data_IF_533615709202
#
_entry.id   IF_533615709202
#
_cell.length_a   1.000
_cell.length_b   1.000
_cell.length_c   1.000
_cell.angle_alpha   90.00
_cell.angle_beta   90.00
_cell.angle_gamma   90.00
#
_symmetry.space_group_name_H-M   'P 1'
#
loop_
_entity.id
_entity.type
_entity.pdbx_description
1 polymer ?
#
# COMPACT_ATOMS: atom_id res chain seq x y z
N UNK A 1 -6.87 10.95 2.92
CA UNK A 1 -6.19 9.45 3.10
C UNK A 1 -5.46 8.98 3.11
N UNK A 2 -4.73 8.91 4.10
CA UNK A 2 -2.96 8.45 4.52
C UNK A 2 -2.53 7.69 3.64
N UNK A 3 -3.40 6.06 3.50
CA UNK A 3 -2.49 5.34 2.43
C UNK A 3 -2.71 5.47 0.87
N UNK A 4 -3.65 6.47 0.64
CA UNK A 4 -3.83 6.58 -0.80
C UNK A 4 -2.92 7.64 -1.15
N UNK A 5 -2.23 8.62 -0.04
CA UNK A 5 -1.78 9.84 -0.44
C UNK A 5 -0.34 8.62 -0.43
N UNK A 6 0.12 8.01 0.83
CA UNK A 6 1.51 7.84 0.39
C UNK A 6 1.86 6.57 -0.44
N UNK A 7 0.97 5.88 -1.19
CA UNK A 7 0.71 5.58 -2.64
C UNK A 7 1.26 6.14 -3.54
N UNK A 8 0.94 7.23 -3.76
CA UNK A 8 0.59 8.26 -4.75
C UNK A 8 2.20 8.65 -4.75
N UNK A 9 2.94 9.00 -3.33
CA UNK A 9 3.97 9.49 -3.09
C UNK A 9 4.73 8.75 -3.83
N UNK A 10 4.75 7.46 -3.07
CA UNK A 10 5.55 6.08 -3.64
C UNK A 10 5.64 5.83 -5.26
N UNK A 11 4.68 5.81 -5.51
CA UNK A 11 4.46 5.72 -7.52
C UNK A 11 5.51 6.84 -8.09
N UNK A 12 5.61 8.15 -7.28
CA UNK A 12 6.19 9.31 -8.14
C UNK A 12 7.84 8.77 -7.52
N UNK A 13 8.23 8.12 -6.87
CA UNK A 13 9.67 7.47 -6.36
C UNK A 13 10.15 7.03 -7.51
N UNK A 14 11.77 7.16 -7.72
CA UNK A 14 12.35 6.40 -8.67
C UNK A 14 13.55 5.38 -8.09
N UNK A 15 12.45 3.84 -7.49
CA UNK A 15 12.71 3.09 -6.50
C UNK A 15 13.56 1.72 -7.38
N UNK A 16 14.43 0.91 -7.28
CA UNK A 16 14.42 0.00 -8.05
C UNK A 16 13.98 -1.30 -7.24
N UNK A 17 12.86 -1.77 -7.91
CA UNK A 17 12.19 -3.17 -6.80
C UNK A 17 13.09 -4.26 -6.96
N UNK A 18 13.36 -4.81 -5.87
CA UNK A 18 14.79 -6.21 -5.40
C UNK A 18 13.21 -7.00 -4.29
N UNK A 19 12.19 -6.34 -3.91
CA UNK A 19 10.80 -7.20 -3.25
C UNK A 19 10.02 -7.78 -4.02
N UNK A 20 9.12 -8.34 -3.26
CA UNK A 20 8.04 -8.63 -3.75
C UNK A 20 7.09 -7.81 -3.95
N UNK A 21 5.82 -7.99 -4.78
CA UNK A 21 5.52 -9.04 -6.04
C UNK A 21 6.43 -8.93 -6.79
N UNK A 22 6.51 -10.19 -7.79
CA UNK A 22 7.37 -10.66 -8.49
C UNK A 22 7.28 -9.93 -10.06
N UNK A 23 6.71 -9.84 -10.12
CA UNK A 23 6.45 -8.40 -11.20
C UNK A 23 6.65 -7.05 -11.36
N UNK A 24 7.43 -6.97 -10.32
CA UNK A 24 7.86 -5.69 -10.10
C UNK A 24 7.51 -4.79 -10.76
N UNK A 25 6.32 -4.17 -10.32
CA UNK A 25 5.50 -2.36 -10.57
C UNK A 25 5.11 -2.98 -12.36
N UNK A 26 5.05 -3.99 -12.89
CA UNK A 26 4.10 -4.90 -13.60
C UNK A 26 5.13 -5.11 -14.99
N UNK A 27 6.91 -4.64 -14.80
CA UNK A 27 7.69 -4.67 -15.90
C UNK A 27 8.19 -6.49 -16.30
N UNK A 28 7.79 -6.91 -15.08
CA UNK A 28 7.96 -8.33 -15.07
C UNK A 28 6.74 -9.71 -15.75
N UNK A 29 5.96 -9.11 -15.93
CA UNK A 29 5.02 -9.73 -16.79
C UNK A 29 3.90 -8.92 -17.44
N UNK A 30 4.30 -8.94 -18.63
CA UNK A 30 3.11 -8.01 -19.86
C UNK A 30 1.73 -8.30 -19.49
N UNK A 31 1.30 -9.91 -19.35
CA UNK A 31 -0.20 -10.12 -19.53
C UNK A 31 -0.25 -9.38 -18.35
N UNK A 32 0.07 -9.45 -17.19
CA UNK A 32 -0.88 -9.16 -16.43
C UNK A 32 -1.06 -7.85 -16.24
N UNK A 33 0.13 -7.33 -16.82
CA UNK A 33 -0.39 -5.71 -16.68
C UNK A 33 -1.37 -5.07 -18.05
N UNK A 34 -0.87 -6.32 -18.82
CA UNK A 34 -2.64 -5.43 -19.52
C UNK A 34 -4.16 -6.25 -19.28
N UNK A 35 -3.94 -7.32 -18.12
CA UNK A 35 -5.20 -7.49 -17.49
C UNK A 35 -5.75 -6.25 -16.56
N UNK A 36 -4.50 -6.32 -15.72
CA UNK A 36 -4.87 -5.20 -14.49
C UNK A 36 -4.58 -4.36 -14.80
N UNK A 37 -4.04 -3.31 -15.47
CA UNK A 37 -3.51 -1.83 -15.76
C UNK A 37 -1.83 -1.63 -15.06
N UNK A 38 -1.68 -0.55 -16.14
CA UNK A 38 0.03 -0.16 -15.61
C UNK A 38 -0.33 0.75 -13.94
N UNK A 39 -1.29 1.00 -13.83
CA UNK A 39 -1.68 2.33 -12.14
C UNK A 39 -1.78 1.55 -11.48
N UNK A 40 -2.52 0.25 -11.89
CA UNK A 40 -2.60 -0.57 -10.47
C UNK A 40 -2.02 -0.92 -10.07
N UNK A 41 -0.67 -1.87 -11.49
CA UNK A 41 0.51 -2.71 -10.81
C UNK A 41 1.72 -1.67 -10.22
N UNK A 42 1.93 -0.51 -11.03
CA UNK A 42 2.52 0.83 -10.08
C UNK A 42 3.12 1.18 -8.53
N UNK A 43 1.63 0.41 -7.87
CA UNK A 43 1.18 0.86 -6.82
C UNK A 43 1.10 -0.55 -6.03
N UNK A 44 1.37 -1.73 -6.69
CA UNK A 44 1.06 -2.79 -6.11
C UNK A 44 2.72 -3.70 -5.48
N UNK A 45 2.85 -3.56 -4.58
CA UNK A 45 3.97 -3.27 -3.61
C UNK A 45 3.74 -4.08 -2.15
N UNK A 46 4.85 -4.35 -1.14
CA UNK A 46 5.05 -4.78 0.00
C UNK A 46 5.18 -3.78 0.95
N UNK A 47 5.00 -4.64 2.03
CA UNK A 47 5.04 -3.58 3.53
C UNK A 47 6.84 -3.13 3.20
N UNK A 48 6.94 -1.28 3.04
CA UNK A 48 8.32 -0.87 3.33
C UNK A 48 7.79 0.27 4.56
N UNK A 49 9.40 1.14 4.00
CA UNK A 49 9.30 2.25 5.11
C UNK A 49 8.46 3.00 4.75
N UNK A 50 8.66 3.74 3.56
CA UNK A 50 7.40 4.65 3.06
C UNK A 50 5.55 4.43 3.41
N UNK A 51 5.49 3.06 3.31
CA UNK A 51 3.91 2.43 3.03
C UNK A 51 3.68 1.93 4.55
N UNK A 52 4.22 2.11 5.23
CA UNK A 52 4.36 1.55 6.68
C UNK A 52 4.32 -0.40 7.13
N UNK A 53 3.84 -0.91 8.17
CA UNK A 53 3.84 -2.67 8.19
C UNK A 53 2.27 -2.75 8.67
N UNK A 54 1.58 -3.26 7.94
CA UNK A 54 0.34 -3.40 8.87
C UNK A 54 0.11 -4.73 9.70
N UNK A 55 1.23 -5.59 10.02
CA UNK A 55 1.37 -6.19 10.96
C UNK A 55 2.23 -5.36 12.60
N UNK A 56 2.77 -4.34 12.23
CA UNK A 56 2.88 -3.49 13.33
C UNK A 56 2.81 -1.83 12.88
N UNK A 57 2.01 -1.39 12.58
CA UNK A 57 1.80 -0.09 12.48
C UNK A 57 2.08 1.00 12.59
N UNK A 58 3.15 1.81 12.25
CA UNK A 58 3.55 3.09 13.25
C UNK A 58 3.31 4.46 12.27
N UNK A 59 3.02 4.00 11.40
CA UNK A 59 2.82 5.68 10.33
C UNK A 59 1.51 5.70 9.30
N UNK A 60 1.75 5.58 7.89
CA UNK A 60 0.20 5.89 7.54
C UNK A 60 -0.66 4.72 7.25
N UNK A 61 -0.39 3.65 7.65
CA UNK A 61 -1.46 2.68 8.45
C UNK A 61 -2.09 2.94 9.60
N UNK A 62 -1.17 3.46 10.32
CA UNK A 62 -1.90 3.69 11.90
C UNK A 62 -2.63 4.83 11.99
N UNK A 63 -2.04 6.13 10.88
CA UNK A 63 -2.86 6.76 11.21
C UNK A 63 -4.17 6.54 10.34
N UNK A 64 -4.42 5.49 9.01
CA UNK A 64 -5.67 5.57 8.39
C UNK A 64 -6.15 4.63 9.95
N UNK A 65 -5.92 4.06 10.63
CA UNK A 65 -6.48 3.49 11.26
C UNK A 65 -7.55 4.06 12.65
N UNK A 66 -6.62 5.34 13.18
CA UNK A 66 -7.28 6.56 13.95
C UNK A 66 -8.13 7.29 13.35
N UNK A 67 -8.16 7.43 12.00
CA UNK A 67 -9.08 7.91 11.15
C UNK A 67 -10.04 6.87 11.10
N UNK A 68 -10.53 6.11 10.75
CA UNK A 68 -11.18 4.73 11.07
C UNK A 68 -12.13 4.89 12.46
N UNK A 69 -10.77 4.55 13.63
CA UNK A 69 -11.65 4.88 14.76
C UNK A 69 -12.59 6.04 15.47
N UNK A 70 -11.71 6.84 14.59
CA UNK A 70 -13.11 8.81 14.74
C UNK A 70 -13.91 8.35 14.13
N UNK A 71 -14.34 8.37 12.82
CA UNK A 71 -15.30 7.79 11.86
C UNK A 71 -16.68 7.18 12.18
N UNK A 72 -15.88 6.02 13.29
CA UNK A 72 -17.08 5.01 13.77
C UNK A 72 -17.42 5.40 15.35
N UNK A 73 -16.52 5.95 15.69
CA UNK A 73 -16.43 6.34 17.10
C UNK A 73 -16.00 5.35 18.22
N UNK A 74 -15.08 4.76 18.16
CA UNK A 74 -14.71 3.61 19.04
C UNK A 74 -13.14 4.42 18.87
N UNK A 75 -12.59 3.17 20.27
CA UNK A 75 -11.19 4.05 21.01
C UNK A 75 -10.13 3.35 19.97
N UNK A 76 -10.27 2.46 19.67
CA UNK A 76 -9.17 1.68 18.35
C UNK A 76 -9.98 1.31 17.58
N UNK A 77 -9.35 0.99 16.32
CA UNK A 77 -9.83 0.13 15.04
C UNK A 77 -8.46 -0.39 14.85
N UNK A 78 -8.71 -1.65 14.07
CA UNK A 78 -7.77 -2.16 13.75
C UNK A 78 -7.94 -2.65 12.26
N UNK A 79 -6.97 -2.74 11.39
CA UNK A 79 -7.12 -3.01 10.00
C UNK A 79 -6.26 -4.78 9.57
N UNK A 80 -7.08 -5.33 9.37
CA UNK A 80 -6.64 -6.99 9.35
C UNK A 80 -6.82 -7.63 7.89
N UNK A 81 -6.00 -8.42 7.27
CA UNK A 81 -5.87 -9.24 6.02
C UNK A 81 -6.97 -9.59 5.60
N UNK A 82 -7.86 -10.61 6.18
CA UNK A 82 -9.23 -11.68 6.24
C UNK A 82 -10.39 -10.60 6.47
N UNK A 83 -10.38 -9.07 6.49
CA UNK A 83 -11.68 -8.66 6.61
C UNK A 83 -12.13 -8.34 7.48
#
# INVERSE_FOLDING_TARGET
>A
MPVLEALERFKKMRVVPFDVPGHKRGRGNKALLNFLGEKCLSVDVNSMKPLDNLCHPVSVIKEAEELAADAFGAEHAFFMVGG
#
